data_IF_443919509103
#
_entry.id   IF_443919509103
#
_cell.length_a   1.000
_cell.length_b   1.000
_cell.length_c   1.000
_cell.angle_alpha   90.00
_cell.angle_beta   90.00
_cell.angle_gamma   90.00
#
_symmetry.space_group_name_H-M   'P 1'
#
loop_
_entity.id
_entity.type
_entity.pdbx_description
1 polymer ?
#
# COMPACT_ATOMS: atom_id res chain seq x y z
N UNK A 1 -19.34 -11.81 0.73
CA UNK A 1 -17.65 -11.04 1.32
C UNK A 1 -17.67 -9.46 1.95
N UNK A 2 -17.33 -9.20 2.96
CA UNK A 2 -16.57 -7.60 3.15
C UNK A 2 -17.56 -7.28 4.28
N UNK A 3 -18.50 -7.93 4.81
CA UNK A 3 -19.34 -7.16 6.00
C UNK A 3 -19.28 -8.10 7.23
N UNK A 4 -18.49 -7.61 8.20
CA UNK A 4 -18.20 -8.10 9.63
C UNK A 4 -19.40 -8.53 10.18
N UNK A 5 -20.68 -9.32 9.27
CA UNK A 5 -21.80 -9.12 10.33
C UNK A 5 -21.39 -10.94 11.26
N UNK A 6 -22.45 -10.94 12.55
CA UNK A 6 -22.02 -11.76 12.79
C UNK A 6 -24.14 -12.41 13.50
N UNK A 7 -24.16 -13.36 13.00
CA UNK A 7 -25.34 -14.25 13.62
C UNK A 7 -25.74 -14.85 14.29
N UNK A 8 -26.76 -14.90 14.91
CA UNK A 8 -26.70 -16.78 15.59
C UNK A 8 -27.63 -18.37 14.99
N UNK A 9 -28.00 -17.64 13.83
CA UNK A 9 -28.54 -18.49 12.73
C UNK A 9 -28.19 -17.86 11.91
N UNK A 10 -27.99 -18.46 10.95
CA UNK A 10 -27.47 -18.12 9.18
C UNK A 10 -28.33 -19.54 8.33
N UNK A 11 -28.77 -19.05 7.16
CA UNK A 11 -30.20 -19.83 7.03
C UNK A 11 -29.70 -19.70 5.38
N UNK A 12 -28.86 -20.29 5.18
CA UNK A 12 -28.92 -20.92 3.37
C UNK A 12 -29.74 -21.61 2.35
N UNK A 13 -30.57 -20.87 1.94
CA UNK A 13 -31.39 -21.26 1.52
C UNK A 13 -31.66 -21.69 0.15
N UNK A 14 -30.31 -21.61 -1.12
CA UNK A 14 -29.97 -22.40 -2.19
C UNK A 14 -28.89 -21.47 -2.29
N UNK A 15 -27.74 -23.08 -3.09
CA UNK A 15 -26.66 -23.21 -3.35
C UNK A 15 -25.99 -22.81 -4.93
N UNK A 16 -27.22 -21.93 -5.53
CA UNK A 16 -26.70 -21.12 -6.81
C UNK A 16 -26.75 -19.96 -6.34
N UNK A 17 -25.23 -19.50 -6.86
CA UNK A 17 -24.92 -17.99 -6.82
C UNK A 17 -25.23 -17.67 -8.34
N UNK A 18 -26.07 -16.82 -9.12
CA UNK A 18 -25.83 -16.23 -10.39
C UNK A 18 -25.74 -17.13 -11.30
N UNK A 19 -26.28 -17.98 -11.09
CA UNK A 19 -25.98 -19.32 -12.57
C UNK A 19 -24.57 -20.61 -11.86
N UNK A 20 -23.78 -20.27 -11.12
CA UNK A 20 -23.07 -21.11 -10.50
C UNK A 20 -23.06 -21.48 -9.13
N UNK A 21 -22.47 -22.88 -8.56
CA UNK A 21 -22.87 -23.61 -8.02
C UNK A 21 -21.93 -22.72 -6.71
N UNK A 22 -22.34 -22.84 -5.46
CA UNK A 22 -21.46 -21.68 -4.23
C UNK A 22 -20.32 -22.94 -4.21
N UNK A 23 -19.24 -22.04 -4.23
CA UNK A 23 -17.90 -22.56 -4.01
C UNK A 23 -17.85 -23.04 -2.24
N UNK A 24 -16.96 -24.01 -2.08
CA UNK A 24 -16.76 -24.41 -0.77
C UNK A 24 -15.87 -23.04 0.19
N UNK A 25 -15.08 -22.44 -0.52
CA UNK A 25 -14.79 -21.33 0.39
C UNK A 25 -15.88 -20.11 0.92
N UNK A 26 -16.58 -19.75 -0.23
CA UNK A 26 -17.64 -19.06 0.10
C UNK A 26 -18.81 -19.59 1.20
N UNK A 27 -18.92 -21.18 0.69
CA UNK A 27 -19.80 -21.63 2.14
C UNK A 27 -19.37 -21.47 3.25
N UNK A 28 -18.14 -21.71 3.52
CA UNK A 28 -17.36 -21.87 4.93
C UNK A 28 -17.56 -20.16 5.35
N UNK A 29 -17.06 -19.34 4.27
CA UNK A 29 -17.29 -17.76 5.01
C UNK A 29 -18.49 -17.44 5.12
N UNK A 30 -19.52 -18.02 4.57
CA UNK A 30 -21.15 -17.72 4.86
C UNK A 30 -21.20 -18.41 6.40
N UNK A 31 -20.83 -19.97 6.72
CA UNK A 31 -21.41 -20.70 7.82
C UNK A 31 -20.05 -19.80 8.66
N UNK A 32 -19.17 -19.64 8.66
CA UNK A 32 -18.65 -19.09 10.08
C UNK A 32 -19.05 -17.67 10.44
N UNK A 33 -19.88 -17.04 10.12
CA UNK A 33 -20.76 -15.83 10.63
C UNK A 33 -21.53 -16.09 11.51
N UNK A 34 -21.94 -17.49 11.57
CA UNK A 34 -22.85 -18.26 12.88
C UNK A 34 -22.25 -18.55 13.79
N UNK A 35 -22.65 -17.96 15.15
CA UNK A 35 -21.38 -18.18 16.31
C UNK A 35 -20.70 -16.63 16.47
N UNK A 36 -20.15 -16.44 17.85
CA UNK A 36 -19.26 -15.68 18.16
C UNK A 36 -18.83 -15.44 19.71
N UNK A 37 -17.28 -15.90 19.59
CA UNK A 37 -17.13 -16.18 21.21
C UNK A 37 -17.41 -15.03 21.87
N UNK A 38 -17.79 -15.16 23.38
CA UNK A 38 -18.83 -13.95 23.91
C UNK A 38 -20.15 -12.65 23.84
N UNK A 39 -21.11 -13.86 23.03
CA UNK A 39 -22.31 -13.62 22.55
C UNK A 39 -23.01 -14.20 21.95
N UNK A 40 -23.06 -15.05 20.84
CA UNK A 40 -23.83 -16.70 20.44
C UNK A 40 -22.64 -17.67 20.84
N UNK A 41 -22.98 -18.44 21.59
CA UNK A 41 -21.75 -19.24 21.98
C UNK A 41 -21.68 -20.22 21.19
N UNK A 42 -23.02 -20.75 20.76
CA UNK A 42 -23.79 -21.93 19.88
C UNK A 42 -24.55 -20.65 18.79
N UNK A 43 -23.75 -21.27 17.37
CA UNK A 43 -24.58 -20.89 16.35
C UNK A 43 -25.08 -21.76 15.18
N UNK A 44 -26.18 -21.25 14.91
CA UNK A 44 -26.62 -22.86 14.17
C UNK A 44 -26.38 -22.77 12.18
N UNK A 45 -26.50 -23.11 11.83
CA UNK A 45 -26.68 -22.93 10.31
C UNK A 45 -27.75 -24.19 9.86
N UNK A 46 -28.25 -23.24 9.22
CA UNK A 46 -29.56 -24.11 8.17
C UNK A 46 -29.47 -24.11 7.01
N UNK A 47 -28.71 -25.28 5.86
CA UNK A 47 -28.59 -25.24 4.69
C UNK A 47 -30.18 -26.23 4.24
N UNK A 48 -30.44 -25.61 3.18
CA UNK A 48 -31.83 -26.61 2.35
C UNK A 48 -31.28 -27.54 1.44
N UNK A 49 -29.93 -27.40 0.84
CA UNK A 49 -29.43 -28.15 -0.51
C UNK A 49 -28.09 -28.77 -0.07
N UNK A 50 -27.48 -29.75 -0.21
CA UNK A 50 -26.06 -30.16 -0.27
C UNK A 50 -25.20 -29.33 -0.30
N UNK A 51 -24.75 -29.24 0.95
CA UNK A 51 -23.34 -28.45 1.11
C UNK A 51 -22.43 -28.61 -0.44
N UNK A 52 -21.44 -27.71 -0.86
CA UNK A 52 -20.63 -28.09 -2.11
C UNK A 52 -19.96 -28.84 -1.39
N UNK A 53 -18.93 -30.06 -2.10
CA UNK A 53 -18.11 -30.83 -1.61
C UNK A 53 -16.89 -30.51 -1.40
N UNK A 54 -15.89 -30.72 -0.81
CA UNK A 54 -14.83 -30.85 0.06
C UNK A 54 -13.43 -30.74 -0.87
N UNK A 55 -13.30 -29.60 -1.57
CA UNK A 55 -12.30 -29.94 -3.08
C UNK A 55 -11.02 -29.28 -1.73
N UNK A 56 -9.87 -29.84 -2.14
CA UNK A 56 -8.43 -29.60 -1.56
C UNK A 56 -7.98 -28.36 -2.67
N UNK A 57 -8.29 -27.08 -2.21
CA UNK A 57 -7.39 -26.34 -2.58
C UNK A 57 -6.45 -26.45 -3.67
N UNK A 58 -6.47 -26.75 -4.76
CA UNK A 58 -4.86 -26.89 -5.42
C UNK A 58 -4.22 -25.48 -5.67
N UNK A 59 -3.39 -25.41 -4.40
CA UNK A 59 -2.17 -24.05 -4.57
C UNK A 59 -1.64 -24.22 -5.61
N UNK A 60 -2.18 -23.54 -6.49
CA UNK A 60 -0.75 -23.66 -7.40
C UNK A 60 0.33 -22.48 -7.18
N UNK A 61 1.69 -23.33 -6.83
CA UNK A 61 2.15 -22.65 -6.85
C UNK A 61 3.79 -21.93 -7.90
N UNK A 62 3.97 -21.01 -8.32
CA UNK A 62 4.42 -20.77 -9.61
C UNK A 62 5.93 -20.74 -9.90
N UNK A 63 7.05 -20.67 -8.57
CA UNK A 63 7.67 -21.10 -8.16
C UNK A 63 8.21 -22.44 -8.08
N UNK A 64 7.11 -23.34 -8.08
CA UNK A 64 7.24 -25.10 -7.78
C UNK A 64 6.77 -25.40 -9.35
N UNK A 65 5.55 -25.34 -9.84
CA UNK A 65 5.11 -25.38 -11.34
C UNK A 65 4.82 -24.52 -12.08
N UNK A 66 5.93 -23.40 -12.72
CA UNK A 66 6.08 -22.47 -13.36
C UNK A 66 5.23 -22.96 -15.11
N UNK A 67 4.44 -22.12 -15.31
CA UNK A 67 3.20 -22.19 -16.45
C UNK A 67 3.86 -20.82 -17.42
N UNK A 68 3.20 -20.87 -18.38
CA UNK A 68 3.22 -19.84 -19.23
C UNK A 68 2.64 -18.51 -18.63
N UNK A 69 1.63 -18.41 -18.09
CA UNK A 69 1.22 -17.63 -16.84
C UNK A 69 2.10 -16.85 -15.51
N UNK A 70 3.28 -17.87 -15.61
CA UNK A 70 4.11 -17.59 -13.99
C UNK A 70 4.38 -16.14 -14.41
N UNK A 71 5.18 -15.28 -13.75
CA UNK A 71 5.39 -14.00 -13.75
C UNK A 71 6.95 -13.97 -13.86
N UNK A 72 7.87 -13.50 -15.08
CA UNK A 72 8.91 -13.00 -15.53
C UNK A 72 9.79 -13.14 -13.95
N UNK A 73 9.13 -12.32 -13.38
CA UNK A 73 9.99 -11.75 -11.61
C UNK A 73 10.50 -13.01 -11.13
N UNK A 74 9.57 -13.73 -10.99
CA UNK A 74 9.51 -15.40 -10.33
C UNK A 74 10.57 -16.38 -11.33
N UNK A 75 10.32 -16.53 -12.63
CA UNK A 75 11.30 -17.49 -13.41
C UNK A 75 12.55 -16.98 -13.74
N UNK A 76 12.93 -15.48 -13.31
CA UNK A 76 14.26 -15.32 -13.46
C UNK A 76 14.95 -15.63 -12.27
N UNK A 77 14.47 -15.59 -10.83
CA UNK A 77 15.21 -16.54 -9.34
C UNK A 77 14.82 -18.12 -9.78
N UNK A 78 15.05 -18.60 -10.42
CA UNK A 78 14.66 -20.04 -10.74
C UNK A 78 15.86 -20.49 -11.31
N UNK A 79 16.64 -21.62 -10.82
CA UNK A 79 18.02 -22.63 -11.19
C UNK A 79 17.19 -23.12 -12.73
N UNK A 80 18.14 -23.37 -13.15
CA UNK A 80 17.75 -23.73 -14.80
C UNK A 80 17.05 -25.19 -15.00
N UNK A 81 17.38 -25.79 -13.93
CA UNK A 81 16.92 -27.11 -13.78
C UNK A 81 15.50 -27.21 -13.27
N UNK A 82 15.08 -26.18 -12.76
CA UNK A 82 13.62 -26.39 -12.25
C UNK A 82 12.60 -25.30 -13.59
N UNK A 83 13.42 -24.80 -14.66
CA UNK A 83 11.97 -23.99 -15.74
C UNK A 83 11.87 -25.30 -17.03
N UNK A 84 11.34 -25.52 -17.16
CA UNK A 84 10.44 -26.05 -18.76
C UNK A 84 10.62 -25.66 -19.36
N UNK A 85 11.14 -26.28 -20.52
CA UNK A 85 11.64 -26.15 -21.81
C UNK A 85 11.17 -25.34 -22.21
N UNK A 86 9.85 -25.08 -22.55
CA UNK A 86 8.67 -24.54 -23.20
C UNK A 86 8.80 -22.45 -22.39
N UNK A 87 9.67 -22.74 -21.57
CA UNK A 87 9.86 -21.08 -20.92
C UNK A 87 11.28 -20.76 -20.76
N UNK A 88 11.88 -21.69 -21.82
CA UNK A 88 13.24 -21.53 -21.56
C UNK A 88 13.57 -20.23 -22.59
N UNK A 89 12.82 -20.18 -23.88
CA UNK A 89 13.06 -18.54 -24.56
C UNK A 89 12.52 -17.94 -24.28
N UNK A 90 11.85 -17.70 -22.83
CA UNK A 90 11.14 -16.86 -22.49
C UNK A 90 12.53 -16.23 -21.36
N UNK A 91 13.02 -16.89 -20.42
CA UNK A 91 14.21 -16.87 -19.62
C UNK A 91 16.07 -16.24 -20.11
N UNK A 92 15.70 -16.79 -21.41
CA UNK A 92 17.15 -16.50 -22.30
C UNK A 92 17.13 -15.43 -22.97
N UNK A 93 15.87 -14.82 -22.95
CA UNK A 93 15.34 -13.07 -23.43
C UNK A 93 15.87 -12.50 -22.45
N UNK A 94 15.81 -12.64 -21.01
CA UNK A 94 16.15 -11.64 -19.98
C UNK A 94 17.36 -12.41 -19.61
N UNK A 95 18.22 -12.80 -19.91
CA UNK A 95 19.24 -13.02 -19.40
C UNK A 95 20.59 -13.45 -20.22
N UNK A 96 19.87 -13.12 -21.75
CA UNK A 96 20.80 -13.02 -22.46
C UNK A 96 21.25 -11.30 -23.31
N UNK A 97 20.50 -10.20 -22.07
CA UNK A 97 20.19 -9.13 -22.81
C UNK A 97 21.40 -8.35 -22.31
N UNK A 98 21.84 -7.28 -22.61
CA UNK A 98 23.23 -6.16 -22.84
C UNK A 98 22.88 -5.24 -22.01
N UNK A 99 21.61 -4.39 -21.61
CA UNK A 99 20.72 -3.58 -21.29
C UNK A 99 21.04 -3.10 -19.71
N UNK A 100 20.67 -4.40 -18.85
CA UNK A 100 21.28 -3.96 -17.39
C UNK A 100 21.55 -5.39 -17.14
N UNK A 101 22.36 -5.14 -15.63
CA UNK A 101 22.69 -6.52 -15.41
C UNK A 101 21.72 -7.39 -14.93
N UNK A 102 21.82 -8.89 -14.75
CA UNK A 102 21.02 -10.05 -14.71
C UNK A 102 20.11 -9.63 -12.78
N UNK A 103 21.59 -9.44 -12.40
CA UNK A 103 21.38 -9.01 -10.92
C UNK A 103 20.66 -7.80 -10.68
N UNK A 104 20.59 -7.07 -11.09
CA UNK A 104 19.69 -5.66 -11.35
C UNK A 104 18.27 -6.21 -11.36
N UNK A 105 18.07 -7.32 -12.43
CA UNK A 105 16.31 -7.31 -12.69
C UNK A 105 15.90 -8.70 -11.72
N UNK A 106 16.48 -9.59 -10.79
CA UNK A 106 16.67 -10.18 -10.13
C UNK A 106 16.41 -9.62 -8.82
N UNK A 107 17.25 -8.32 -8.34
CA UNK A 107 17.22 -7.90 -7.05
C UNK A 107 15.62 -6.70 -6.60
N UNK A 108 15.29 -6.41 -8.41
CA UNK A 108 13.93 -6.13 -8.42
C UNK A 108 13.31 -6.59 -8.63
N UNK A 109 12.09 -7.57 -7.71
CA UNK A 109 11.20 -8.89 -7.87
C UNK A 109 10.10 -7.90 -7.47
N UNK A 110 9.69 -7.05 -7.50
CA UNK A 110 8.41 -6.10 -7.41
C UNK A 110 7.76 -5.67 -8.72
N UNK A 111 8.36 -5.51 -9.66
CA UNK A 111 8.37 -4.98 -10.99
C UNK A 111 8.54 -6.20 -11.89
N UNK A 112 7.84 -6.50 -12.95
CA UNK A 112 8.21 -7.77 -14.21
C UNK A 112 9.71 -6.93 -14.65
N UNK A 113 10.72 -7.87 -14.95
CA UNK A 113 11.92 -7.44 -15.70
C UNK A 113 11.79 -6.53 -17.08
N UNK A 114 10.79 -7.08 -17.97
CA UNK A 114 10.06 -6.72 -18.99
C UNK A 114 10.06 -5.14 -19.16
N UNK A 115 9.25 -4.28 -17.96
CA UNK A 115 9.12 -2.95 -17.75
C UNK A 115 11.02 -2.30 -17.54
N UNK A 116 11.20 -3.31 -16.19
CA UNK A 116 12.67 -2.77 -16.11
C UNK A 116 13.88 -2.42 -17.71
N UNK A 117 13.44 -3.24 -18.83
CA UNK A 117 14.33 -3.37 -19.62
C UNK A 117 13.54 -2.03 -20.65
N UNK A 118 12.30 -2.55 -20.65
CA UNK A 118 11.44 -1.20 -21.15
C UNK A 118 11.71 0.68 -20.95
N UNK A 119 12.31 0.51 -19.36
CA UNK A 119 12.08 1.68 -19.01
C UNK A 119 13.90 1.95 -18.99
N UNK A 120 14.35 1.01 -19.35
CA UNK A 120 15.94 1.28 -19.38
C UNK A 120 16.16 1.86 -21.05
N UNK A 121 15.99 1.28 -22.07
CA UNK A 121 15.74 1.35 -23.21
C UNK A 121 15.48 3.12 -23.67
N UNK A 122 14.32 3.04 -22.71
CA UNK A 122 13.79 4.54 -22.63
C UNK A 122 14.91 5.51 -22.36
N UNK A 123 15.26 5.13 -21.20
CA UNK A 123 16.63 6.35 -20.59
C UNK A 123 17.78 6.60 -21.47
N UNK A 124 17.92 5.05 -22.04
CA UNK A 124 19.15 5.20 -22.54
C UNK A 124 18.72 5.48 -24.66
N UNK A 125 17.58 5.88 -24.59
CA UNK A 125 17.40 6.55 -26.12
C UNK A 125 17.41 8.87 -25.93
N UNK A 126 16.93 8.63 -24.44
CA UNK A 126 16.68 9.88 -24.01
C UNK A 126 18.74 10.98 -24.50
N UNK A 127 18.50 12.20 -24.52
CA UNK A 127 19.40 13.19 -24.65
C UNK A 127 19.77 13.39 -23.18
N UNK A 128 21.10 14.23 -22.92
CA UNK A 128 21.81 14.42 -21.93
C UNK A 128 21.20 15.01 -20.81
N UNK A 129 20.70 16.31 -21.92
CA UNK A 129 19.53 17.43 -20.62
C UNK A 129 18.08 16.83 -20.22
N UNK A 130 17.85 15.84 -20.98
CA UNK A 130 16.70 15.03 -20.27
C UNK A 130 16.99 13.79 -19.25
N UNK A 131 18.25 13.01 -19.64
CA UNK A 131 18.52 12.31 -18.56
C UNK A 131 18.92 12.74 -17.30
N UNK A 132 19.34 14.50 -17.65
CA UNK A 132 19.73 14.82 -15.93
C UNK A 132 18.48 14.91 -14.89
N UNK A 133 17.43 15.36 -15.72
CA UNK A 133 15.83 14.99 -14.69
C UNK A 133 16.09 14.00 -13.95
N UNK A 134 16.79 12.70 -14.42
CA UNK A 134 16.71 11.46 -13.17
C UNK A 134 17.51 11.96 -12.39
N UNK A 135 18.13 12.89 -12.48
CA UNK A 135 19.83 13.12 -11.32
C UNK A 135 19.49 13.99 -10.02
N UNK A 136 18.67 13.36 -9.30
CA UNK A 136 17.95 13.27 -7.86
C UNK A 136 17.65 12.94 -6.87
N UNK A 137 17.96 13.30 -5.61
CA UNK A 137 18.14 12.14 -4.26
C UNK A 137 17.16 12.75 -3.05
N UNK A 138 17.15 13.60 -2.55
CA UNK A 138 16.37 13.51 -1.42
C UNK A 138 15.39 14.94 -1.13
N UNK A 139 15.66 15.78 -2.23
CA UNK A 139 14.57 17.34 -2.39
C UNK A 139 14.25 17.69 -4.19
N UNK A 140 13.41 16.85 -4.81
CA UNK A 140 12.64 16.34 -5.74
C UNK A 140 12.33 18.46 -6.03
N UNK A 141 12.71 18.67 -7.03
CA UNK A 141 11.47 20.12 -8.52
C UNK A 141 10.28 19.10 -8.13
N UNK A 142 9.18 19.91 -8.95
CA UNK A 142 8.17 19.48 -9.60
C UNK A 142 8.21 18.47 -10.40
N UNK A 143 9.33 19.21 -11.48
CA UNK A 143 10.13 18.91 -12.67
C UNK A 143 10.15 17.26 -12.17
N UNK A 144 11.00 17.36 -11.19
CA UNK A 144 11.35 15.79 -11.21
C UNK A 144 10.55 15.23 -10.39
N UNK A 145 9.41 15.18 -9.49
CA UNK A 145 8.03 14.64 -9.57
C UNK A 145 7.54 13.84 -11.00
N UNK A 146 7.88 15.19 -11.57
CA UNK A 146 6.69 14.84 -13.23
C UNK A 146 7.50 13.68 -14.06
N UNK A 147 8.53 14.12 -14.29
CA UNK A 147 9.94 13.06 -15.18
C UNK A 147 9.48 11.64 -14.47
N UNK A 148 9.58 11.18 -12.73
CA UNK A 148 9.53 10.13 -12.49
C UNK A 148 8.40 9.37 -12.44
N UNK A 149 7.41 10.21 -12.18
CA UNK A 149 5.48 9.88 -12.43
C UNK A 149 5.73 9.44 -13.35
N UNK A 150 6.30 10.03 -14.64
CA UNK A 150 5.85 9.88 -16.50
C UNK A 150 6.30 8.64 -16.52
N UNK A 151 7.71 8.37 -16.49
CA UNK A 151 8.53 7.05 -16.61
C UNK A 151 7.93 5.95 -15.21
N UNK A 152 7.13 6.08 -14.62
CA UNK A 152 6.64 5.15 -13.65
C UNK A 152 5.10 4.87 -14.47
N UNK A 153 3.91 5.44 -14.85
CA UNK A 153 3.15 5.58 -15.77
C UNK A 153 3.48 4.62 -17.21
N UNK A 154 4.53 5.26 -18.19
CA UNK A 154 4.43 4.47 -19.22
C UNK A 154 5.35 3.49 -19.65
N UNK A 155 6.27 3.25 -18.38
CA UNK A 155 7.37 2.57 -18.66
C UNK A 155 7.27 1.37 -17.78
N UNK A 156 7.43 1.95 -16.44
CA UNK A 156 7.57 0.89 -15.66
C UNK A 156 6.12 -0.21 -15.30
N UNK A 157 4.91 0.05 -16.03
CA UNK A 157 4.19 -0.64 -15.76
C UNK A 157 3.20 -0.01 -14.33
N UNK A 158 3.51 1.36 -14.18
CA UNK A 158 2.83 1.56 -12.74
C UNK A 158 0.82 2.20 -13.29
N UNK A 159 1.22 2.22 -14.18
CA UNK A 159 -0.10 2.86 -14.43
C UNK A 159 -1.16 1.63 -14.10
N UNK A 160 -1.91 0.60 -13.99
CA UNK A 160 -2.58 -0.12 -13.46
C UNK A 160 -2.60 0.05 -12.03
N UNK A 161 -1.70 -0.07 -11.50
CA UNK A 161 -1.45 0.17 -10.11
C UNK A 161 -2.02 1.61 -9.36
N UNK A 162 -1.37 2.25 -10.57
CA UNK A 162 -1.63 3.62 -10.26
C UNK A 162 -3.69 4.36 -10.01
N UNK A 163 -3.88 3.47 -11.01
CA UNK A 163 -5.66 3.49 -10.78
C UNK A 163 -6.09 3.16 -10.24
N UNK A 164 -6.00 1.69 -9.56
CA UNK A 164 -6.32 1.07 -8.06
C UNK A 164 -6.10 2.12 -7.07
N UNK A 165 -5.26 3.02 -7.07
CA UNK A 165 -5.13 3.96 -6.07
C UNK A 165 -5.48 5.63 -6.93
N UNK A 166 -6.79 5.70 -7.29
CA UNK A 166 -7.14 6.57 -7.82
C UNK A 166 -6.65 7.62 -8.60
N UNK A 167 -5.22 7.13 -9.16
CA UNK A 167 -4.76 8.01 -10.20
C UNK A 167 -5.42 7.47 -11.66
N UNK A 168 -5.27 8.62 -12.07
CA UNK A 168 -5.79 9.13 -14.12
C UNK A 168 -4.95 9.24 -14.87
N UNK A 169 -4.33 10.19 -14.24
CA UNK A 169 -2.48 10.10 -15.24
C UNK A 169 -1.38 10.77 -14.71
N UNK A 170 -0.30 10.31 -15.21
CA UNK A 170 1.01 11.00 -14.74
C UNK A 170 0.89 12.14 -13.97
N UNK A 171 0.15 13.30 -14.45
CA UNK A 171 -0.05 14.52 -14.23
C UNK A 171 -0.81 14.96 -12.96
N UNK A 172 -1.45 14.44 -12.90
CA UNK A 172 -2.64 13.74 -11.49
C UNK A 172 -2.01 13.90 -10.41
N UNK A 173 -0.56 12.08 -10.55
CA UNK A 173 -0.20 11.95 -10.01
C UNK A 173 0.73 12.63 -9.02
N UNK A 174 1.71 13.34 -10.11
CA UNK A 174 2.76 14.51 -9.87
C UNK A 174 2.01 15.34 -9.02
N UNK A 175 1.05 16.24 -9.09
CA UNK A 175 0.07 17.21 -8.67
C UNK A 175 0.06 16.52 -7.09
N UNK A 176 -0.81 15.63 -6.76
CA UNK A 176 -1.13 14.99 -5.85
C UNK A 176 0.46 14.30 -4.63
N UNK A 177 1.71 14.02 -5.48
CA UNK A 177 2.49 13.60 -4.24
C UNK A 177 3.19 14.90 -4.09
N UNK A 178 3.06 15.84 -5.02
CA UNK A 178 3.51 17.12 -5.01
C UNK A 178 3.13 18.08 -4.10
N UNK A 179 1.93 18.36 -3.84
CA UNK A 179 0.89 18.42 -2.85
C UNK A 179 0.87 17.44 -1.17
N UNK A 180 1.06 16.65 -1.48
CA UNK A 180 0.81 15.57 -0.18
C UNK A 180 2.80 16.02 0.34
N UNK A 181 3.84 16.21 -0.66
CA UNK A 181 4.92 16.53 -0.07
C UNK A 181 5.53 17.92 0.24
N UNK A 182 4.46 18.55 -0.28
CA UNK A 182 4.77 20.29 0.49
C UNK A 182 3.75 20.24 1.18
N UNK A 183 3.29 20.09 1.58
CA UNK A 183 2.00 20.47 3.08
C UNK A 183 2.60 19.25 3.95
N UNK A 184 3.41 17.84 3.83
CA UNK A 184 3.68 17.34 5.24
C UNK A 184 2.70 17.55 6.26
N UNK A 185 2.10 16.73 5.61
CA UNK A 185 0.43 17.02 6.46
C UNK A 185 -1.13 16.34 6.21
N UNK A 186 -1.21 14.93 6.20
CA UNK A 186 -1.94 14.40 6.20
C UNK A 186 -3.62 14.88 6.14
N UNK A 187 -3.90 15.62 7.25
CA UNK A 187 -5.09 16.14 7.22
C UNK A 187 -5.52 16.72 6.35
N UNK A 188 -4.26 18.23 6.03
CA UNK A 188 -4.74 19.27 5.78
C UNK A 188 -4.57 18.77 4.28
N UNK A 189 -3.78 17.67 3.88
CA UNK A 189 -3.91 17.25 2.10
C UNK A 189 -5.23 16.83 1.86
N UNK A 190 -5.36 16.10 2.85
CA UNK A 190 -6.72 15.40 2.03
C UNK A 190 -8.46 16.28 2.50
N UNK A 191 -8.22 17.22 3.09
CA UNK A 191 -9.64 18.11 3.19
C UNK A 191 -9.26 19.15 2.22
N UNK A 192 -7.65 19.49 1.23
CA UNK A 192 -7.71 20.12 0.46
C UNK A 192 -8.07 19.96 -1.28
N UNK A 193 -7.44 17.83 -0.80
CA UNK A 193 -7.96 17.83 -2.14
C UNK A 193 -9.60 17.10 -2.30
N UNK A 194 -9.90 16.70 -1.45
CA UNK A 194 -11.33 16.80 -1.08
C UNK A 194 -11.84 17.94 -1.69
N UNK A 195 -12.08 19.00 -0.99
CA UNK A 195 -12.56 20.12 -1.23
C UNK A 195 -12.20 20.37 -2.77
N UNK A 196 -10.99 20.30 -3.67
CA UNK A 196 -10.79 20.41 -4.74
C UNK A 196 -11.70 19.20 -5.54
N UNK A 197 -12.05 18.51 -5.35
CA UNK A 197 -12.74 17.19 -5.98
C UNK A 197 -13.97 17.66 -6.32
N UNK A 198 -14.66 18.21 -5.23
CA UNK A 198 -15.83 18.27 -4.87
C UNK A 198 -16.26 19.48 -5.32
N UNK A 199 -15.47 20.35 -5.56
CA UNK A 199 -15.32 22.07 -6.47
C UNK A 199 -15.41 21.55 -8.20
N UNK A 200 -14.97 20.36 -8.25
CA UNK A 200 -15.08 20.25 -9.55
C UNK A 200 -16.07 18.85 -10.14
N UNK A 201 -17.31 18.93 -9.38
CA UNK A 201 -17.91 18.34 -9.10
C UNK A 201 -18.13 16.68 -9.38
N UNK A 202 -17.14 16.34 -8.68
CA UNK A 202 -17.44 14.81 -7.89
C UNK A 202 -18.17 15.03 -6.83
N UNK A 203 -18.82 13.41 -6.58
CA UNK A 203 -19.78 13.40 -5.49
C UNK A 203 -18.62 13.28 -4.15
N UNK A 204 -19.48 14.15 -2.77
CA UNK A 204 -18.51 14.06 -1.62
C UNK A 204 -17.79 12.48 -1.49
N UNK A 205 -18.65 11.07 -1.64
CA UNK A 205 -18.21 10.14 -0.99
C UNK A 205 -17.48 9.63 -2.27
N UNK A 206 -17.10 9.82 -3.75
CA UNK A 206 -16.00 9.26 -4.25
C UNK A 206 -14.95 9.89 -4.06
N UNK A 207 -15.02 11.21 -3.74
CA UNK A 207 -14.01 12.03 -3.84
C UNK A 207 -12.99 11.99 -2.08
N UNK A 208 -13.79 11.03 -1.33
CA UNK A 208 -13.37 10.68 -0.21
C UNK A 208 -12.58 9.47 -0.34
N UNK A 209 -13.07 8.91 -1.26
CA UNK A 209 -13.02 7.07 -1.58
C UNK A 209 -11.31 7.51 -2.51
N UNK A 210 -11.54 8.31 -3.04
CA UNK A 210 -10.30 8.42 -4.40
C UNK A 210 -8.83 8.75 -3.20
N UNK A 211 -9.31 9.86 -2.33
CA UNK A 211 -8.29 10.51 -1.89
C UNK A 211 -7.60 9.53 -0.76
N UNK A 212 -8.71 8.90 0.07
CA UNK A 212 -8.27 7.25 0.32
C UNK A 212 -7.58 6.46 0.49
N UNK A 213 -7.74 6.01 -1.02
CA UNK A 213 -7.11 5.00 -1.89
C UNK A 213 -6.50 5.65 -2.46
N UNK A 214 -5.50 6.68 -2.93
CA UNK A 214 -4.12 7.35 -3.12
C UNK A 214 -3.63 7.33 -1.44
N UNK A 215 -4.24 7.66 -0.64
CA UNK A 215 -3.31 7.51 0.25
C UNK A 215 -2.67 6.49 0.81
N UNK A 216 -2.80 5.29 0.98
CA UNK A 216 -3.14 3.97 1.40
C UNK A 216 -2.45 2.98 0.19
N UNK A 217 -2.96 3.10 -0.60
CA UNK A 217 -2.73 2.19 -2.19
C UNK A 217 -1.20 2.63 -2.54
N UNK A 218 -1.66 4.04 -3.03
CA UNK A 218 -0.76 4.94 -4.01
C UNK A 218 0.79 5.09 -3.28
N UNK A 219 0.59 6.51 -2.66
CA UNK A 219 1.39 7.13 -1.50
C UNK A 219 2.05 6.39 -0.59
N UNK A 220 1.60 5.62 0.35
CA UNK A 220 2.37 4.97 1.38
C UNK A 220 2.90 3.70 0.84
N UNK A 221 2.78 2.59 -0.26
CA UNK A 221 2.57 1.54 -0.91
C UNK A 221 3.07 1.05 -2.37
N UNK A 222 2.25 1.47 -3.34
CA UNK A 222 2.89 1.14 -4.32
C UNK A 222 3.89 2.29 -5.49
N UNK A 223 3.62 3.92 -4.71
CA UNK A 223 4.49 4.82 -5.25
C UNK A 223 5.73 4.96 -4.77
N UNK A 224 6.37 4.30 -3.78
CA UNK A 224 7.97 4.27 -3.19
C UNK A 224 8.25 2.91 -4.21
N UNK A 225 7.73 1.94 -4.13
CA UNK A 225 7.99 0.55 -4.51
C UNK A 225 8.36 0.91 -6.34
N UNK A 226 7.51 1.82 -7.13
CA UNK A 226 8.06 2.21 -8.49
C UNK A 226 9.12 2.76 -8.19
N UNK A 227 9.34 4.01 -7.23
CA UNK A 227 10.37 5.15 -7.16
C UNK A 227 11.37 4.13 -6.81
N UNK A 228 11.47 3.38 -5.88
CA UNK A 228 12.88 2.81 -5.85
C UNK A 228 13.62 1.88 -6.81
N UNK A 229 12.80 1.39 -7.41
CA UNK A 229 12.65 0.35 -8.95
C UNK A 229 13.45 1.15 -9.87
N UNK A 230 13.10 2.49 -10.18
CA UNK A 230 13.13 3.61 -10.99
C UNK A 230 14.74 3.81 -10.72
N UNK A 231 14.75 4.58 -9.23
CA UNK A 231 15.84 4.57 -8.81
C UNK A 231 17.24 3.73 -8.87
N UNK A 232 16.95 2.43 -8.98
CA UNK A 232 18.19 1.40 -9.41
C UNK A 232 18.32 1.22 -10.61
N UNK A 233 17.35 1.46 -11.61
CA UNK A 233 17.65 1.38 -12.97
C UNK A 233 18.12 2.75 -13.61
N UNK A 234 17.56 3.60 -13.12
CA UNK A 234 18.23 5.19 -13.55
C UNK A 234 19.75 5.16 -12.98
N UNK A 235 19.78 4.86 -11.93
CA UNK A 235 21.21 4.69 -11.33
C UNK A 235 22.01 3.83 -12.15
N UNK A 236 22.18 2.74 -13.02
CA UNK A 236 22.79 2.15 -13.61
C UNK A 236 23.24 3.17 -14.59
N UNK A 237 22.09 3.45 -15.24
CA UNK A 237 22.40 4.13 -16.88
C UNK A 237 22.88 5.47 -16.58
N UNK A 238 22.55 6.13 -16.03
CA UNK A 238 23.31 7.47 -15.29
C UNK A 238 24.92 6.61 -14.93
N UNK A 239 25.22 5.85 -14.57
CA UNK A 239 26.84 5.56 -13.99
C UNK A 239 27.12 5.47 -15.50
N UNK A 240 26.93 4.15 -16.52
CA UNK A 240 26.95 3.66 -17.37
C UNK A 240 27.64 4.79 -18.22
N UNK A 241 26.65 6.10 -18.22
CA UNK A 241 26.62 7.02 -19.76
C UNK A 241 27.79 8.40 -18.84
N UNK A 242 28.39 8.22 -17.81
CA UNK A 242 29.66 8.75 -16.88
C UNK A 242 29.17 10.05 -15.99
N UNK A 243 27.29 9.75 -16.22
CA UNK A 243 26.92 11.24 -15.53
C UNK A 243 26.54 11.20 -13.86
N UNK A 244 26.20 12.20 -13.41
CA UNK A 244 26.28 11.79 -11.84
C UNK A 244 24.79 10.99 -11.45
N UNK A 245 25.17 10.33 -10.56
CA UNK A 245 23.82 9.02 -10.48
C UNK A 245 22.91 9.80 -9.48
N UNK A 246 21.63 8.68 -9.24
CA UNK A 246 20.59 9.38 -8.57
C UNK A 246 20.51 8.26 -7.39
N UNK A 247 19.63 9.06 -6.30
CA UNK A 247 18.98 8.43 -5.50
C UNK A 247 17.94 8.71 -4.55
N UNK A 248 16.61 8.01 -4.89
CA UNK A 248 15.31 8.11 -4.56
C UNK A 248 15.23 7.96 -3.33
N UNK A 249 15.74 6.71 -2.65
CA UNK A 249 15.40 5.89 -1.39
C UNK A 249 15.17 6.62 -0.17
N UNK A 250 15.90 8.12 -0.11
CA UNK A 250 14.90 8.89 0.79
C UNK A 250 13.81 9.28 0.91
N UNK A 251 14.02 9.76 -0.68
CA UNK A 251 12.25 10.65 -0.26
C UNK A 251 11.10 8.94 -0.23
N UNK A 252 11.27 7.88 -0.90
CA UNK A 252 10.65 6.67 -1.31
C UNK A 252 10.00 6.17 0.71
N UNK A 253 11.07 6.30 1.13
CA UNK A 253 11.12 6.13 2.86
C UNK A 253 10.13 7.26 3.80
N UNK A 254 9.97 8.53 2.98
CA UNK A 254 9.76 9.61 3.90
C UNK A 254 8.13 9.49 3.00
N UNK A 255 8.05 9.05 1.76
CA UNK A 255 6.32 9.28 1.01
C UNK A 255 5.19 8.09 1.73
N UNK A 256 6.34 6.87 1.91
CA UNK A 256 5.67 5.74 2.57
C UNK A 256 5.08 6.03 3.80
N UNK A 257 5.58 7.01 4.65
CA UNK A 257 5.34 7.31 5.71
C UNK A 257 4.50 8.10 5.81
N UNK A 258 4.23 8.89 3.91
CA UNK A 258 3.38 9.91 4.03
C UNK A 258 3.89 11.37 4.54
N UNK A 259 5.41 11.74 4.55
CA UNK A 259 5.99 12.81 4.75
C UNK A 259 5.86 13.01 7.08
N UNK A 260 5.11 11.93 7.21
CA UNK A 260 5.11 12.22 9.11
C UNK A 260 6.16 10.83 9.87
N UNK A 261 6.20 11.38 10.72
CA UNK A 261 6.68 10.41 11.87
C UNK A 261 6.61 9.05 11.85
N UNK A 262 7.83 8.16 11.89
CA UNK A 262 7.32 6.34 11.14
C UNK A 262 6.98 6.24 12.94
N UNK A 263 6.48 7.05 13.85
CA UNK A 263 5.66 6.36 15.39
C UNK A 263 4.57 6.65 15.28
N UNK A 264 4.17 7.36 13.99
CA UNK A 264 2.80 7.01 13.20
C UNK A 264 1.74 6.36 13.08
N UNK A 265 2.44 5.28 12.25
CA UNK A 265 2.21 4.02 11.89
C UNK A 265 1.89 3.04 13.09
N UNK A 266 2.93 2.96 13.87
CA UNK A 266 2.97 2.57 15.05
C UNK A 266 1.71 2.84 15.35
N UNK A 267 1.35 4.07 16.06
CA UNK A 267 0.57 4.32 16.70
C UNK A 267 -0.97 4.31 16.07
N UNK A 268 -1.08 4.08 14.56
CA UNK A 268 -2.65 3.33 14.32
C UNK A 268 -2.53 1.91 14.23
N UNK A 269 -1.37 0.98 13.74
CA UNK A 269 -1.54 -0.48 14.61
C UNK A 269 -2.11 -0.41 16.44
N UNK A 270 -1.77 0.32 17.02
CA UNK A 270 -2.17 0.37 18.17
C UNK A 270 -3.67 0.84 18.77
N UNK A 271 -4.09 1.29 17.75
CA UNK A 271 -5.24 1.84 17.61
C UNK A 271 -5.58 3.29 17.37
N UNK A 272 -4.56 4.02 17.59
CA UNK A 272 -4.82 5.78 17.75
C UNK A 272 -4.83 5.97 16.15
N UNK A 273 -5.77 6.72 15.65
CA UNK A 273 -5.93 7.66 14.03
C UNK A 273 -4.80 8.42 14.00
N UNK A 274 -4.52 8.54 12.99
CA UNK A 274 -3.31 9.46 12.42
C UNK A 274 -4.00 10.61 12.99
N UNK A 275 -4.95 11.31 12.73
CA UNK A 275 -5.51 12.89 13.11
C UNK A 275 -5.00 12.67 14.40
N UNK A 276 -5.43 11.92 15.33
CA UNK A 276 -4.98 11.90 16.86
C UNK A 276 -3.85 11.86 17.34
N UNK A 277 -2.82 11.12 16.34
CA UNK A 277 -1.64 11.23 16.75
C UNK A 277 -1.03 12.27 16.07
N UNK A 278 -1.60 13.75 15.08
CA UNK A 278 -0.71 14.37 14.53
C UNK A 278 -2.06 15.42 15.57
N UNK A 279 -2.88 15.49 16.22
CA UNK A 279 -2.93 16.40 17.30
C UNK A 279 -2.15 16.97 18.23
N UNK A 280 -1.80 15.63 18.80
CA UNK A 280 -1.03 14.84 19.76
C UNK A 280 0.64 15.57 19.88
N UNK A 281 1.06 15.37 18.27
CA UNK A 281 2.19 15.99 18.26
C UNK A 281 2.02 17.48 18.05
N UNK A 282 1.08 18.03 17.48
CA UNK A 282 1.16 19.40 17.15
C UNK A 282 0.81 20.38 18.86
N UNK A 283 0.66 19.82 19.34
CA UNK A 283 0.51 20.06 20.98
C UNK A 283 1.81 19.48 21.32
N UNK A 284 2.54 19.00 21.28
CA UNK A 284 4.28 18.94 21.52
C UNK A 284 4.20 17.98 22.89
N UNK A 285 3.23 16.70 22.64
CA UNK A 285 3.21 15.51 23.44
C UNK A 285 4.69 14.52 23.24
N UNK A 286 5.10 14.39 22.06
CA UNK A 286 6.22 13.66 21.70
C UNK A 286 6.72 14.59 20.67
N UNK A 287 8.43 14.29 19.91
CA UNK A 287 8.74 14.79 19.05
C UNK A 287 8.74 14.31 17.58
N UNK A 288 9.09 14.67 16.45
CA UNK A 288 8.96 13.63 15.45
C UNK A 288 10.10 12.20 15.19
N UNK A 289 11.30 12.31 15.76
CA UNK A 289 12.31 12.23 16.03
C UNK A 289 12.37 11.24 16.99
N UNK A 290 11.14 11.26 18.12
CA UNK A 290 11.72 10.12 19.04
C UNK A 290 10.77 9.22 18.96
N UNK A 291 11.67 7.84 19.30
CA UNK A 291 11.45 6.59 18.97
C UNK A 291 10.00 6.15 19.65
N UNK A 292 9.48 4.91 18.90
CA UNK A 292 7.89 4.43 19.79
C UNK A 292 8.00 4.29 21.18
N UNK A 293 8.93 3.56 21.93
CA UNK A 293 8.50 3.38 22.92
C UNK A 293 8.45 5.20 23.65
N UNK A 294 9.47 5.67 23.65
CA UNK A 294 9.37 7.35 24.21
C UNK A 294 7.91 8.12 23.73
N UNK A 295 7.23 8.07 22.47
CA UNK A 295 5.89 8.51 22.44
C UNK A 295 4.94 7.78 23.15
N UNK A 296 5.01 6.37 23.21
CA UNK A 296 4.20 5.67 24.18
C UNK A 296 4.16 5.92 25.89
N UNK A 297 5.57 6.08 26.34
CA UNK A 297 5.65 6.74 27.39
C UNK A 297 5.45 7.94 28.45
N UNK A 298 5.06 8.88 26.88
CA UNK A 298 4.56 10.13 27.38
C UNK A 298 3.30 10.11 27.04
N UNK A 299 2.38 9.19 26.54
CA UNK A 299 1.04 8.82 26.07
C UNK A 299 0.53 8.27 27.17
N UNK A 300 1.25 7.37 27.97
CA UNK A 300 0.92 6.71 29.43
C UNK A 300 0.50 7.47 30.19
N UNK A 301 1.27 8.59 30.51
CA UNK A 301 1.42 9.44 32.04
C UNK A 301 0.90 10.76 31.76
N UNK A 302 -0.16 10.84 30.47
CA UNK A 302 -1.02 12.04 30.20
C UNK A 302 -2.64 11.96 30.25
N UNK A 303 -3.59 12.65 30.72
CA UNK A 303 -4.82 12.75 30.31
C UNK A 303 -5.02 13.28 28.74
N UNK A 304 -5.20 11.98 27.73
CA UNK A 304 -5.18 12.68 26.04
C UNK A 304 -6.91 12.83 26.06
N UNK A 305 -7.41 12.76 26.71
CA UNK A 305 -9.37 13.05 26.95
C UNK A 305 -9.16 14.40 26.84
N UNK A 306 -8.36 15.31 26.90
CA UNK A 306 -8.63 16.76 26.38
C UNK A 306 -8.62 17.20 25.32
N UNK A 307 -7.46 15.99 24.29
CA UNK A 307 -7.75 16.67 23.10
C UNK A 307 -8.39 15.92 21.82
N UNK A 308 -9.59 15.42 22.55
CA UNK A 308 -10.70 14.74 21.88
C UNK A 308 -11.78 16.19 21.44
N UNK A 309 -11.83 15.87 20.11
CA UNK A 309 -13.15 17.02 19.93
C UNK A 309 -14.95 16.16 19.51
N UNK A 310 -14.66 15.33 20.23
CA UNK A 310 -15.93 14.36 20.36
C UNK A 310 -15.86 13.04 21.12
N UNK A 311 -17.29 12.67 21.27
CA UNK A 311 -17.49 11.36 22.17
C UNK A 311 -16.82 10.48 21.32
N UNK A 312 -16.77 10.58 19.82
CA UNK A 312 -15.80 9.12 18.75
C UNK A 312 -14.41 9.38 19.46
N UNK A 313 -13.86 10.66 19.12
CA UNK A 313 -12.58 10.15 19.44
C UNK A 313 -11.88 9.92 20.83
N UNK A 314 -13.04 10.97 21.83
CA UNK A 314 -12.56 10.25 23.17
C UNK A 314 -12.80 8.87 23.48
N UNK A 315 -13.36 7.99 22.88
CA UNK A 315 -13.40 6.54 23.00
C UNK A 315 -12.66 5.83 22.30
N UNK A 316 -11.98 6.35 21.24
CA UNK A 316 -11.06 5.81 20.44
C UNK A 316 -9.53 6.39 21.48
N UNK A 317 -9.32 7.11 22.40
CA UNK A 317 -8.47 7.19 22.70
C UNK A 317 -8.10 6.99 24.13
N UNK A 318 -9.48 6.56 25.26
CA UNK A 318 -9.74 5.98 26.28
C UNK A 318 -9.39 4.57 25.88
N UNK A 319 -9.79 3.78 24.98
CA UNK A 319 -9.58 2.82 24.33
C UNK A 319 -7.99 2.37 24.18
N UNK A 320 -7.32 3.27 23.40
CA UNK A 320 -6.34 3.45 23.03
C UNK A 320 -5.11 3.61 24.30
N UNK A 321 -5.27 4.13 25.29
CA UNK A 321 -4.77 4.51 26.89
C UNK A 321 -4.86 3.34 27.28
N UNK A 322 -5.94 2.56 27.20
CA UNK A 322 -6.41 0.95 28.00
C UNK A 322 -5.06 -0.03 27.54
N UNK A 323 -5.28 0.18 26.46
CA UNK A 323 -4.52 -0.78 25.28
C UNK A 323 -2.62 -0.54 25.59
N UNK A 324 -2.44 0.50 25.87
CA UNK A 324 -0.90 0.88 26.19
C UNK A 324 -0.35 0.72 27.57
N UNK A 325 -1.60 0.38 28.92
CA UNK A 325 -1.58 0.36 30.00
C UNK A 325 -1.28 1.39 30.85
N UNK A 326 -2.04 2.48 30.61
CA UNK A 326 -1.90 3.95 31.19
C UNK A 326 -2.41 3.80 32.73
N UNK A 327 -1.82 4.20 33.25
CA UNK A 327 -1.78 4.72 34.53
C UNK A 327 -2.40 5.77 36.09
N UNK A 328 -3.16 6.54 34.53
CA UNK A 328 -4.13 7.15 35.13
C UNK A 328 -5.68 6.45 35.90
N UNK A 329 -5.68 7.10 36.91
CA UNK A 329 -7.42 6.70 37.52
C UNK A 329 -8.24 6.26 36.61
N UNK A 330 -9.07 5.72 36.55
CA UNK A 330 -10.02 5.12 35.74
C UNK A 330 -11.28 6.12 36.45
N UNK A 331 -11.56 7.28 36.06
CA UNK A 331 -12.84 7.68 36.59
C UNK A 331 -13.89 7.66 36.70
N UNK A 332 -14.12 6.31 35.48
CA UNK A 332 -15.50 5.77 35.67
C UNK A 332 -15.74 4.60 36.36
N UNK A 333 -14.96 3.98 37.57
CA UNK A 333 -14.93 3.08 38.21
C UNK A 333 -15.54 3.96 39.41
N UNK A 334 -15.78 5.15 39.70
CA UNK A 334 -16.59 5.46 40.39
C UNK A 334 -18.03 6.52 40.14
N UNK A 335 -18.62 5.43 39.42
CA UNK A 335 -19.96 6.30 38.76
C UNK A 335 -21.03 4.66 38.38
#
# INVERSE_FOLDING_TARGET
EGVNTAAKNVIVYDNILNRKKLEFFTFNNIRGRSGRMFRHFIGHVFVFDEPPQEELPFVDMPAINPTETTPSSILIQLSDNDVPDQLQEKLDKLLNQDILPVELLRNISSIEPEFLLDTAKNLLNMNVRELSKCSWSSRPTYEDILFSSNIIWDYLGGAPSARQGSMRSASMMTLWIWKLYGSRNVSLFRKEMIQSQIGRNHKPDEAVEDVLAFLRGWASFNYPKYLMALSDVANYILTERGLKGCNYSQFAVSIEHLFQPTSFSSLEEYGLPTEISEKLLNNKLFNKDDELESVVNALRNRELNVFADGAFERGVIEDFQKGIGSKIPDKRANK
#
